data_IF_314768183222
#
_entry.id   IF_314768183222
#
_cell.length_a   1.000
_cell.length_b   1.000
_cell.length_c   1.000
_cell.angle_alpha   90.00
_cell.angle_beta   90.00
_cell.angle_gamma   90.00
#
_symmetry.space_group_name_H-M   'P 1'
#
loop_
_entity.id
_entity.type
_entity.pdbx_description
1 polymer ?
#
# COMPACT_ATOMS: atom_id res chain seq x y z
N UNK A 1 -7.17 -5.72 -9.85
CA UNK A 1 -6.02 -6.10 -9.16
C UNK A 1 -5.99 -7.10 -7.82
N UNK A 2 -5.98 -8.19 -8.46
CA UNK A 2 -5.57 -9.17 -7.00
C UNK A 2 -4.32 -9.65 -6.62
N UNK A 3 -4.42 -9.55 -4.86
CA UNK A 3 -3.17 -9.49 -4.15
C UNK A 3 -3.52 -9.97 -3.41
N UNK A 4 -2.56 -11.95 -3.42
CA UNK A 4 -2.24 -12.71 -2.94
C UNK A 4 -1.12 -12.84 -1.94
N UNK A 5 -1.46 -13.33 -0.84
CA UNK A 5 0.23 -13.05 -0.24
C UNK A 5 -0.09 -14.62 0.90
N UNK A 6 0.50 -15.46 0.88
CA UNK A 6 0.67 -16.49 1.71
C UNK A 6 2.29 -16.75 2.23
N UNK A 7 2.50 -16.91 3.76
CA UNK A 7 3.57 -16.82 4.71
C UNK A 7 3.11 -18.40 5.33
N UNK A 8 4.08 -18.81 5.32
CA UNK A 8 4.51 -20.42 6.22
C UNK A 8 5.75 -20.39 6.68
N UNK A 9 5.97 -20.09 8.47
CA UNK A 9 6.68 -19.85 8.90
C UNK A 9 6.51 -21.08 10.00
N UNK A 10 8.04 -21.37 10.78
CA UNK A 10 8.29 -22.25 11.89
C UNK A 10 9.57 -21.79 12.60
N UNK A 11 9.18 -21.51 14.00
CA UNK A 11 10.28 -21.52 14.96
C UNK A 11 10.40 -22.48 15.96
N UNK A 12 11.33 -22.22 16.38
CA UNK A 12 11.35 -22.85 18.06
C UNK A 12 11.81 -22.01 18.76
N UNK A 13 11.35 -21.83 20.29
CA UNK A 13 11.45 -20.76 21.17
C UNK A 13 12.26 -21.84 22.19
N UNK A 14 12.67 -23.17 22.19
CA UNK A 14 13.90 -23.59 23.34
C UNK A 14 14.50 -24.97 22.76
N UNK A 15 15.81 -24.88 22.70
CA UNK A 15 16.53 -25.83 22.53
C UNK A 15 16.96 -27.14 23.61
N UNK A 16 16.74 -28.39 22.97
CA UNK A 16 16.72 -29.35 24.00
C UNK A 16 18.43 -29.65 24.27
N UNK A 17 19.33 -29.53 23.62
CA UNK A 17 21.11 -29.30 23.43
C UNK A 17 21.27 -27.65 23.20
N UNK A 18 22.00 -26.92 23.93
CA UNK A 18 22.26 -25.30 23.81
C UNK A 18 23.20 -25.82 22.51
N UNK A 19 23.45 -24.67 21.36
CA UNK A 19 24.14 -24.26 20.42
C UNK A 19 23.74 -25.48 19.27
N UNK A 20 22.71 -26.50 18.82
CA UNK A 20 22.43 -27.26 18.22
C UNK A 20 20.99 -26.41 17.37
N UNK A 21 21.22 -25.58 16.20
CA UNK A 21 20.40 -25.14 16.00
C UNK A 21 19.21 -26.03 14.45
N UNK A 22 18.63 -26.92 15.38
CA UNK A 22 18.04 -28.12 14.13
C UNK A 22 16.40 -27.65 14.76
N UNK A 23 15.44 -28.26 14.02
CA UNK A 23 14.21 -28.59 14.28
C UNK A 23 13.98 -29.92 15.24
N UNK A 24 14.98 -30.62 15.03
CA UNK A 24 14.77 -32.17 15.77
C UNK A 24 15.48 -31.92 17.22
N UNK A 25 16.03 -30.63 17.60
CA UNK A 25 16.52 -30.11 18.68
C UNK A 25 15.48 -29.53 19.63
N UNK A 26 14.02 -29.60 18.95
CA UNK A 26 13.37 -28.70 20.27
C UNK A 26 12.82 -29.49 21.07
N UNK A 27 12.99 -28.47 22.56
CA UNK A 27 12.63 -29.03 23.66
C UNK A 27 10.98 -28.53 24.03
N UNK A 28 10.24 -27.79 23.16
CA UNK A 28 9.10 -27.61 23.41
C UNK A 28 8.41 -27.85 21.43
N UNK A 29 7.20 -27.85 21.88
CA UNK A 29 6.34 -28.09 20.10
C UNK A 29 6.92 -26.97 19.20
N UNK A 30 7.44 -27.05 18.12
CA UNK A 30 6.98 -26.21 17.20
C UNK A 30 6.31 -24.74 16.84
N UNK A 31 6.77 -24.02 16.76
CA UNK A 31 5.15 -22.98 17.12
C UNK A 31 5.55 -23.08 14.69
N UNK A 32 4.45 -23.52 14.75
CA UNK A 32 3.93 -23.26 13.15
C UNK A 32 2.61 -22.23 12.79
N UNK A 33 3.20 -21.28 11.82
CA UNK A 33 2.49 -20.04 11.46
C UNK A 33 1.85 -19.96 9.94
N UNK A 34 0.59 -20.11 9.23
CA UNK A 34 0.49 -20.01 8.14
C UNK A 34 -0.69 -18.77 8.29
N UNK A 35 -0.23 -18.18 7.23
CA UNK A 35 -0.83 -16.93 6.66
C UNK A 35 -1.63 -16.72 5.24
N UNK A 36 -2.67 -16.62 5.06
CA UNK A 36 -2.65 -16.08 3.79
C UNK A 36 -4.03 -15.29 3.88
N UNK A 37 -3.52 -13.59 3.16
CA UNK A 37 -4.01 -12.62 2.64
C UNK A 37 -4.41 -12.81 1.18
N UNK A 38 -5.97 -12.15 1.09
CA UNK A 38 -6.26 -11.92 -0.18
C UNK A 38 -7.14 -10.18 -0.02
N UNK A 39 -6.32 -9.87 -1.45
CA UNK A 39 -6.73 -8.44 -1.54
C UNK A 39 -7.46 -7.84 -2.35
N UNK A 40 -8.49 -7.64 -2.78
CA UNK A 40 -8.06 -6.85 -4.19
C UNK A 40 -9.06 -5.51 -4.18
N UNK A 41 -8.27 -4.86 -5.54
CA UNK A 41 -8.34 -3.32 -5.53
C UNK A 41 -9.18 -3.36 -7.09
N UNK A 42 -10.46 -2.68 -7.44
CA UNK A 42 -10.61 -2.25 -8.54
C UNK A 42 -10.54 -0.68 -9.03
N UNK A 43 -9.92 -0.36 -9.99
CA UNK A 43 -10.14 1.15 -9.97
C UNK A 43 -10.21 1.82 -11.53
N UNK A 44 -10.52 3.23 -11.50
CA UNK A 44 -11.00 3.35 -12.47
C UNK A 44 -10.03 4.61 -12.89
N UNK A 45 -9.76 4.95 -13.44
CA UNK A 45 -8.19 6.20 -14.14
C UNK A 45 -8.85 6.66 -15.11
N UNK A 46 -8.91 8.09 -15.44
CA UNK A 46 -8.92 9.13 -16.19
C UNK A 46 -7.95 10.49 -16.09
N UNK A 47 -7.20 10.46 -17.18
CA UNK A 47 -6.28 11.82 -16.87
C UNK A 47 -6.16 12.68 -18.86
N UNK A 48 -6.30 13.87 -18.67
CA UNK A 48 -6.25 14.49 -19.73
C UNK A 48 -5.33 15.89 -19.75
N UNK A 49 -5.33 16.52 -20.56
CA UNK A 49 -4.01 17.99 -20.55
C UNK A 49 -4.46 18.94 -21.57
N UNK A 50 -4.52 19.30 -21.47
CA UNK A 50 -4.93 20.93 -21.97
C UNK A 50 -3.42 21.57 -22.35
N UNK A 51 -3.52 21.97 -23.86
CA UNK A 51 -2.24 22.44 -24.49
C UNK A 51 -2.68 23.89 -24.85
N UNK A 52 -1.98 24.96 -24.34
CA UNK A 52 -2.11 26.44 -25.33
C UNK A 52 -0.96 27.01 -25.68
N UNK A 53 -0.58 27.44 -26.89
CA UNK A 53 0.44 27.58 -27.83
C UNK A 53 1.58 27.41 -27.60
N UNK A 54 1.78 25.44 -27.53
CA UNK A 54 2.98 25.16 -26.70
C UNK A 54 3.49 25.53 -25.94
N UNK A 55 3.17 26.35 -24.75
CA UNK A 55 3.74 27.35 -23.79
C UNK A 55 2.91 26.67 -22.38
N UNK A 56 1.77 27.15 -22.42
CA UNK A 56 1.31 26.56 -21.25
C UNK A 56 0.28 25.33 -21.31
N UNK A 57 0.50 24.57 -20.27
CA UNK A 57 0.32 22.95 -20.13
C UNK A 57 -0.66 23.01 -18.77
N UNK A 58 -1.98 22.44 -19.02
CA UNK A 58 -2.29 21.89 -17.78
C UNK A 58 -2.89 20.38 -18.14
N UNK A 59 -2.28 19.37 -17.02
CA UNK A 59 -2.64 18.06 -16.78
C UNK A 59 -3.24 17.92 -15.43
N UNK A 60 -4.55 17.32 -15.52
CA UNK A 60 -5.45 16.37 -14.70
C UNK A 60 -5.61 14.85 -14.78
N UNK A 61 -5.15 14.41 -13.63
CA UNK A 61 -6.18 13.18 -13.34
C UNK A 61 -6.93 13.14 -12.53
N UNK A 62 -7.57 11.78 -12.13
CA UNK A 62 -8.37 11.05 -11.27
C UNK A 62 -8.58 9.78 -11.46
N UNK A 63 -8.40 9.16 -10.05
CA UNK A 63 -8.69 8.02 -9.96
C UNK A 63 -9.39 7.42 -9.15
N UNK A 64 -10.41 6.95 -9.13
CA UNK A 64 -11.60 5.73 -7.97
C UNK A 64 -10.90 4.65 -7.70
N UNK A 65 -10.74 4.47 -6.25
CA UNK A 65 -10.14 2.93 -6.41
C UNK A 65 -11.75 2.59 -5.23
N UNK A 66 -11.51 0.68 -5.93
CA UNK A 66 -12.45 0.54 -4.85
C UNK A 66 -11.62 -0.65 -4.40
N UNK A 67 -11.96 -0.73 -2.78
CA UNK A 67 -10.90 -1.81 -2.08
C UNK A 67 -11.51 -2.53 -1.26
N UNK A 68 -11.07 -4.29 -1.67
CA UNK A 68 -11.93 -5.18 -0.21
C UNK A 68 -11.17 -5.01 1.16
N UNK A 69 -10.51 -4.22 1.18
CA UNK A 69 -10.54 -4.16 2.79
C UNK A 69 -11.08 -3.17 3.36
N UNK A 70 -12.01 -2.60 2.97
CA UNK A 70 -12.96 -1.45 2.93
C UNK A 70 -14.40 -1.95 3.60
N UNK A 71 -15.10 -1.39 4.48
CA UNK A 71 -16.48 -1.35 4.48
C UNK A 71 -17.07 -1.47 2.91
N UNK A 72 -18.23 -2.59 3.18
CA UNK A 72 -18.64 -2.54 1.49
C UNK A 72 -19.51 -1.59 1.34
N UNK A 73 -20.70 -1.06 2.05
CA UNK A 73 -21.02 0.24 1.94
C UNK A 73 -20.27 1.79 1.87
N UNK A 74 -18.41 1.85 2.06
CA UNK A 74 -17.74 2.57 2.06
C UNK A 74 -16.37 2.10 1.51
N UNK A 75 -16.38 1.35 0.38
CA UNK A 75 -15.23 0.91 -0.19
C UNK A 75 -14.37 1.65 -1.43
N UNK A 76 -14.96 2.40 -1.60
CA UNK A 76 -14.77 3.77 -2.85
C UNK A 76 -14.45 4.96 -2.32
N UNK A 77 -13.02 5.09 -2.97
CA UNK A 77 -12.46 6.61 -2.71
C UNK A 77 -11.73 7.21 -3.82
N UNK A 78 -12.45 8.21 -4.14
CA UNK A 78 -11.58 9.09 -5.38
C UNK A 78 -10.69 10.32 -4.86
N UNK A 79 -9.67 10.06 -5.72
CA UNK A 79 -8.22 11.06 -5.48
C UNK A 79 -7.85 11.87 -6.79
N UNK A 80 -7.99 12.88 -7.11
CA UNK A 80 -7.59 13.26 -8.23
C UNK A 80 -6.28 14.54 -7.72
N UNK A 81 -5.54 14.54 -9.33
CA UNK A 81 -4.49 15.26 -9.08
C UNK A 81 -3.96 16.43 -10.44
N UNK A 82 -3.45 17.59 -9.89
CA UNK A 82 -3.40 18.94 -11.54
C UNK A 82 -1.84 19.22 -10.95
N UNK A 83 -1.69 19.37 -12.74
CA UNK A 83 -0.77 19.80 -12.64
C UNK A 83 -0.23 21.42 -13.67
N UNK A 84 0.56 22.36 -13.80
CA UNK A 84 -0.04 23.28 -14.00
C UNK A 84 1.56 23.88 -14.65
N UNK A 85 2.24 24.26 -15.88
CA UNK A 85 3.56 24.54 -16.35
C UNK A 85 3.31 25.29 -17.35
N UNK A 86 3.89 26.11 -17.19
CA UNK A 86 3.85 26.93 -18.49
C UNK A 86 5.96 27.43 -18.77
N UNK A 87 5.89 27.45 -19.78
CA UNK A 87 7.16 28.04 -20.72
C UNK A 87 7.03 29.21 -20.81
N UNK A 88 7.66 29.94 -20.29
CA UNK A 88 7.69 31.71 -19.66
C UNK A 88 8.13 32.23 -21.17
N UNK A 89 9.80 31.71 -21.38
CA UNK A 89 10.17 32.24 -22.72
C UNK A 89 9.06 32.60 -23.90
N UNK A 90 8.76 30.92 -23.85
CA UNK A 90 7.38 30.59 -25.37
C UNK A 90 6.58 31.56 -24.78
N UNK A 91 5.73 31.61 -23.74
CA UNK A 91 4.41 32.62 -23.81
C UNK A 91 5.03 34.30 -23.74
N UNK A 92 5.91 34.51 -23.13
CA UNK A 92 6.16 36.13 -23.88
C UNK A 92 7.00 36.49 -24.88
N UNK A 93 7.44 35.44 -25.67
CA UNK A 93 8.35 35.48 -26.56
C UNK A 93 9.82 36.06 -26.88
N UNK A 94 10.48 35.24 -25.46
CA UNK A 94 11.78 36.36 -25.05
C UNK A 94 12.41 35.64 -25.45
N UNK A 95 13.22 36.19 -26.32
CA UNK A 95 14.51 35.74 -27.60
C UNK A 95 15.66 36.53 -27.16
N UNK A 96 16.11 35.95 -26.43
CA UNK A 96 17.75 36.58 -25.98
C UNK A 96 18.69 35.53 -26.31
N UNK A 97 20.36 36.53 -26.47
CA UNK A 97 21.37 35.17 -26.23
C UNK A 97 21.78 34.56 -25.16
N UNK A 98 21.20 35.39 -24.25
CA UNK A 98 21.49 34.84 -22.36
C UNK A 98 20.68 34.16 -21.36
N UNK A 99 19.44 34.23 -22.16
CA UNK A 99 18.02 33.80 -21.62
C UNK A 99 17.78 33.15 -22.53
N UNK A 100 17.48 32.17 -22.83
CA UNK A 100 16.92 31.01 -23.88
C UNK A 100 16.00 29.62 -23.59
N UNK A 101 15.57 29.83 -22.20
CA UNK A 101 14.73 29.16 -21.65
C UNK A 101 14.21 29.09 -20.05
N UNK A 102 13.34 29.30 -20.02
CA UNK A 102 12.35 29.13 -18.60
C UNK A 102 11.45 28.45 -18.79
N UNK A 103 11.04 27.48 -17.51
CA UNK A 103 9.81 26.96 -17.20
C UNK A 103 9.22 26.93 -15.59
N UNK A 104 8.15 27.41 -15.11
CA UNK A 104 7.31 26.88 -13.97
C UNK A 104 6.41 25.89 -14.12
N UNK A 105 6.45 25.44 -13.28
CA UNK A 105 5.80 24.37 -12.58
C UNK A 105 5.16 24.45 -11.48
N UNK A 106 4.10 24.26 -10.95
CA UNK A 106 2.87 23.79 -9.94
C UNK A 106 2.35 22.78 -9.94
N UNK A 107 2.27 21.70 -8.84
CA UNK A 107 0.75 21.04 -9.07
C UNK A 107 0.79 20.44 -7.73
N UNK A 108 -0.75 19.85 -7.37
CA UNK A 108 -1.42 19.44 -6.37
C UNK A 108 -2.17 18.26 -6.58
N UNK A 109 -1.45 17.01 -5.58
CA UNK A 109 -2.61 15.73 -5.97
C UNK A 109 -2.84 15.04 -4.35
N UNK A 110 -3.95 14.72 -4.31
CA UNK A 110 -4.65 13.64 -2.99
C UNK A 110 -4.20 12.60 -3.40
N UNK A 111 -3.32 11.86 -2.09
CA UNK A 111 -3.20 10.40 -2.73
C UNK A 111 -4.42 9.47 -1.92
N UNK A 112 -5.04 8.87 -2.08
CA UNK A 112 -6.01 7.11 -1.62
C UNK A 112 -4.91 6.49 -1.25
N UNK A 113 -5.45 5.82 -0.04
CA UNK A 113 -5.19 4.40 0.91
C UNK A 113 -6.58 3.90 0.93
N UNK A 114 -5.78 2.32 1.44
CA UNK A 114 -6.77 1.68 1.88
C UNK A 114 -5.95 0.71 3.29
N UNK A 115 -6.60 0.07 4.01
CA UNK A 115 -6.14 -0.93 5.23
C UNK A 115 -5.46 -2.09 4.50
N UNK A 116 -4.88 -3.12 5.83
CA UNK A 116 -4.50 -4.11 5.58
C UNK A 116 -5.87 -5.10 5.71
N UNK A 117 -5.21 -6.49 4.70
CA UNK A 117 -6.45 -7.14 4.70
C UNK A 117 -7.17 -7.73 6.21
N UNK A 118 -8.66 -8.20 6.67
CA UNK A 118 -9.32 -8.60 7.31
C UNK A 118 -9.21 -7.88 8.97
N UNK A 119 -8.75 -6.35 8.82
CA UNK A 119 -9.14 -5.66 9.80
C UNK A 119 -10.83 -5.06 10.21
N UNK A 120 -11.77 -5.75 9.52
CA UNK A 120 -12.73 -5.16 9.67
C UNK A 120 -13.64 -6.11 10.24
N UNK A 121 -13.19 -7.06 11.23
CA UNK A 121 -13.75 -7.96 12.24
C UNK A 121 -13.25 -8.41 13.17
N UNK A 122 -13.55 -8.72 14.07
CA UNK A 122 -12.39 -9.08 15.39
C UNK A 122 -12.58 -11.14 15.08
N UNK A 123 -11.18 -11.18 15.03
CA UNK A 123 -10.87 -12.80 14.90
C UNK A 123 -10.52 -13.61 15.98
N UNK A 124 -10.73 -14.34 16.31
CA UNK A 124 -10.07 -15.65 17.04
C UNK A 124 -8.49 -15.85 16.95
N UNK A 125 -7.67 -15.89 17.34
CA UNK A 125 -6.39 -16.27 17.68
C UNK A 125 -5.60 -17.04 18.80
N UNK A 126 -5.02 -18.39 18.43
CA UNK A 126 -4.28 -19.08 19.40
C UNK A 126 -3.60 -18.86 19.74
N UNK A 127 -3.05 -18.10 21.10
CA UNK A 127 -1.78 -17.85 21.51
C UNK A 127 -1.29 -18.83 22.13
N UNK A 128 -0.19 -18.60 23.00
CA UNK A 128 0.78 -19.27 24.06
C UNK A 128 -0.41 -18.97 25.16
N UNK A 129 -0.68 -20.48 25.79
CA UNK A 129 -1.12 -20.13 27.48
C UNK A 129 -0.35 -20.13 28.78
N UNK A 130 -0.47 -20.82 29.47
CA UNK A 130 0.64 -21.00 30.77
C UNK A 130 2.02 -21.45 29.95
N UNK A 131 2.35 -22.14 29.20
CA UNK A 131 3.51 -22.57 28.40
C UNK A 131 3.23 -22.68 27.22
N UNK A 132 4.39 -22.63 26.29
CA UNK A 132 4.56 -23.17 24.81
C UNK A 132 3.44 -24.34 24.30
N UNK A 133 3.16 -25.55 25.27
CA UNK A 133 2.62 -26.24 24.79
C UNK A 133 0.97 -26.40 25.00
N UNK A 134 0.38 -25.26 25.53
CA UNK A 134 -0.74 -24.61 25.74
C UNK A 134 -1.26 -24.07 24.66
N UNK A 135 -2.33 -24.16 24.13
CA UNK A 135 -2.98 -22.75 23.24
C UNK A 135 -4.07 -22.54 23.81
N UNK A 136 -4.38 -21.20 23.96
CA UNK A 136 -5.59 -20.39 24.41
C UNK A 136 -5.71 -19.55 22.93
N UNK A 137 -7.70 -19.62 23.07
CA UNK A 137 -8.03 -18.48 22.30
C UNK A 137 -8.35 -17.41 23.07
N UNK A 138 -7.45 -16.74 22.20
CA UNK A 138 -7.83 -15.18 21.95
C UNK A 138 -8.76 -14.03 20.94
N UNK A 139 -8.91 -12.95 21.81
CA UNK A 139 -10.04 -12.31 20.66
C UNK A 139 -8.54 -11.08 20.21
N UNK A 140 -8.62 -11.10 18.98
CA UNK A 140 -7.58 -9.89 18.57
C UNK A 140 -8.70 -8.92 17.94
N UNK A 141 -8.92 -7.99 17.94
CA UNK A 141 -9.05 -6.76 17.97
C UNK A 141 -8.43 -5.98 16.91
N UNK A 142 -8.55 -5.89 15.39
CA UNK A 142 -8.01 -4.84 14.69
C UNK A 142 -7.72 -3.50 14.79
#
# INVERSE_FOLDING_TARGET
MNQYSQSLSAYITELSVPDVYTFENANVPVVTMNYITKKRINSLYFNGQFIWKDALFFDFTGRNDWSSTLPSKSNSYFYPSFNLSAVLTDLFDIQTRTFSFAKLRAGWAQVGADTDPYQLQPVYHFNDGWNVGTKMAQIYIP
#
